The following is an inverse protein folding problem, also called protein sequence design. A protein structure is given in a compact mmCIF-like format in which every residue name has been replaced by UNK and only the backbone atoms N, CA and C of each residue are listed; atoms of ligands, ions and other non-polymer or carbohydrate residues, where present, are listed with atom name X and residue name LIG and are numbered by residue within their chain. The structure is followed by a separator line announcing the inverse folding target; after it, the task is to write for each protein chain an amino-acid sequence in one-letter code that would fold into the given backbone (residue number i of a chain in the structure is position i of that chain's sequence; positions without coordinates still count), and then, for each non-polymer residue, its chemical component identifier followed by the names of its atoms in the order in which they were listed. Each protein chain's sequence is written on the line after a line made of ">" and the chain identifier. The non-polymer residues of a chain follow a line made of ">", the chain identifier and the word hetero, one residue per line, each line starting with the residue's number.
data_IF_418343838012
#
_entry.id   IF_418343838012
#
_cell.length_a   1.000
_cell.length_b   1.000
_cell.length_c   1.000
_cell.angle_alpha   90.00
_cell.angle_beta   90.00
_cell.angle_gamma   90.00
#
_symmetry.space_group_name_H-M   'P 1'
#
loop_
_entity.id
_entity.type
_entity.pdbx_description
1 polymer ?
#
# COMPACT_ATOMS: atom_id res chain seq x y z
N UNK A 1 -26.25 14.83 1.44
CA UNK A 1 -24.61 14.16 1.12
C UNK A 1 -24.22 12.93 0.78
N UNK A 2 -24.62 11.93 0.65
CA UNK A 2 -24.31 10.83 0.28
C UNK A 2 -23.77 10.25 -0.80
N UNK A 3 -22.43 11.31 -0.83
CA UNK A 3 -21.53 10.83 -1.96
C UNK A 3 -20.38 9.20 -1.54
N UNK A 4 -19.81 8.35 -2.60
CA UNK A 4 -19.11 8.15 -1.75
C UNK A 4 -17.69 8.13 -1.19
N UNK A 5 -17.17 7.25 -0.84
CA UNK A 5 -15.43 7.88 -0.50
C UNK A 5 -14.99 8.37 -1.63
N UNK A 6 -13.68 8.92 -1.28
CA UNK A 6 -12.87 9.42 -1.97
C UNK A 6 -11.32 8.56 -1.79
N UNK A 7 -10.76 8.28 -2.75
CA UNK A 7 -9.32 7.19 -2.28
C UNK A 7 -8.28 8.51 -1.78
N UNK A 8 -7.70 8.37 -0.43
CA UNK A 8 -6.64 9.26 -0.06
C UNK A 8 -5.56 8.22 -0.26
N UNK A 9 -4.43 8.01 -1.31
CA UNK A 9 -3.21 7.47 -1.22
C UNK A 9 -1.94 8.00 -0.85
N UNK A 10 -1.63 7.19 0.16
CA UNK A 10 -0.09 7.59 0.78
C UNK A 10 0.57 6.50 0.83
N UNK A 11 2.10 7.19 -0.26
CA UNK A 11 2.73 5.84 -0.47
C UNK A 11 3.75 6.20 0.21
N UNK A 12 4.14 4.72 0.69
CA UNK A 12 5.30 4.24 1.75
C UNK A 12 5.85 3.12 1.40
N UNK A 13 7.29 3.88 1.76
CA UNK A 13 8.49 2.44 1.53
C UNK A 13 9.46 2.19 2.10
N UNK A 14 9.12 3.32 3.13
CA UNK A 14 9.95 3.31 4.74
C UNK A 14 9.15 4.09 5.56
N UNK A 15 9.29 3.05 7.17
CA UNK A 15 8.82 3.61 8.00
C UNK A 15 9.13 5.03 8.45
N UNK A 16 10.06 5.63 8.29
CA UNK A 16 10.28 6.88 8.66
C UNK A 16 10.15 8.44 7.68
N UNK A 17 8.80 7.85 6.66
CA UNK A 17 8.34 8.91 5.93
C UNK A 17 6.95 9.01 6.66
N UNK A 18 7.03 8.64 7.82
CA UNK A 18 5.09 8.53 8.21
C UNK A 18 6.05 8.18 10.13
N UNK A 19 6.80 8.76 10.76
CA UNK A 19 7.31 9.16 12.28
C UNK A 19 6.10 8.12 13.12
N UNK A 20 5.04 9.20 12.90
CA UNK A 20 3.88 9.53 14.32
C UNK A 20 2.64 8.68 13.22
N UNK A 21 2.68 7.94 12.25
CA UNK A 21 1.70 7.07 11.71
C UNK A 21 0.36 6.86 12.00
N UNK A 22 0.48 6.33 13.75
CA UNK A 22 -0.55 6.33 14.37
C UNK A 22 -1.12 7.76 14.72
N UNK A 23 -0.75 8.83 14.78
CA UNK A 23 -1.07 10.27 14.81
C UNK A 23 -2.13 10.59 13.45
N UNK A 24 -1.99 10.02 12.19
CA UNK A 24 -2.88 10.33 11.01
C UNK A 24 -4.61 10.18 11.83
N UNK A 25 -5.15 11.08 11.74
CA UNK A 25 -6.45 11.05 12.01
C UNK A 25 -7.19 10.43 11.07
N UNK A 26 -7.62 8.92 10.99
CA UNK A 26 -8.77 8.41 9.92
C UNK A 26 -10.13 8.78 10.14
N UNK A 27 -10.37 9.48 11.61
CA UNK A 27 -11.94 9.54 11.39
C UNK A 27 -12.72 10.27 10.65
N UNK A 28 -12.56 10.54 9.48
CA UNK A 28 -13.12 11.00 8.08
C UNK A 28 -13.73 10.27 7.41
N UNK A 29 -15.33 9.95 7.46
CA UNK A 29 -16.00 9.14 6.71
C UNK A 29 -16.72 9.56 5.15
N UNK A 30 -15.83 10.83 5.21
CA UNK A 30 -15.75 11.02 3.27
C UNK A 30 -14.49 10.47 2.65
N UNK A 31 -13.45 9.90 3.20
CA UNK A 31 -12.11 9.27 2.79
C UNK A 31 -11.99 7.60 2.75
N UNK A 32 -11.62 7.28 2.00
CA UNK A 32 -10.92 5.75 2.06
C UNK A 32 -9.35 6.04 2.42
N UNK A 33 -8.56 5.64 3.10
CA UNK A 33 -6.94 5.84 3.28
C UNK A 33 -6.83 4.39 3.10
N UNK A 34 -5.75 4.75 1.82
CA UNK A 34 -5.00 3.99 0.86
C UNK A 34 -3.47 4.14 1.23
N UNK A 35 -2.60 3.11 2.17
CA UNK A 35 -1.33 2.93 1.95
C UNK A 35 -1.00 2.34 0.84
N UNK A 36 -0.01 2.53 0.01
CA UNK A 36 0.81 2.15 -0.83
C UNK A 36 1.81 1.47 -0.96
N UNK A 37 2.21 0.48 -0.69
CA UNK A 37 3.42 -0.24 -0.54
C UNK A 37 4.59 0.51 -2.15
N UNK A 38 5.00 1.13 -2.07
CA UNK A 38 5.89 2.38 -2.84
C UNK A 38 7.18 1.15 -3.00
N UNK A 39 7.51 0.12 -2.43
CA UNK A 39 8.88 -0.47 -2.30
C UNK A 39 9.40 -1.24 -4.33
N UNK A 40 10.41 -1.04 -4.40
CA UNK A 40 10.77 -1.90 -5.62
C UNK A 40 11.94 -3.00 -5.82
N UNK A 41 12.59 -3.97 -6.24
CA UNK A 41 13.43 -4.51 -6.17
C UNK A 41 13.20 -5.66 -6.41
N UNK A 42 13.87 -7.19 -5.48
CA UNK A 42 13.14 -8.22 -6.13
C UNK A 42 12.01 -9.03 -5.13
N UNK A 43 11.24 -9.95 -5.47
CA UNK A 43 10.29 -10.61 -4.51
C UNK A 43 10.17 -10.26 -3.34
N UNK A 44 11.00 -10.44 -2.79
CA UNK A 44 12.21 -10.65 -1.43
C UNK A 44 12.02 -9.18 -0.64
N UNK A 45 12.40 -8.48 -1.59
CA UNK A 45 12.61 -6.61 -0.85
C UNK A 45 11.36 -6.27 -0.99
N UNK A 46 9.98 -6.72 -1.76
CA UNK A 46 8.93 -6.09 -1.67
C UNK A 46 8.08 -6.60 -0.43
N UNK A 47 8.21 -7.59 -0.49
CA UNK A 47 7.34 -8.42 0.77
C UNK A 47 8.15 -7.66 1.80
N UNK A 48 9.16 -7.91 2.04
CA UNK A 48 9.77 -7.09 3.40
C UNK A 48 9.73 -5.77 3.77
N UNK A 49 9.26 -5.19 2.27
CA UNK A 49 8.91 -3.28 2.35
C UNK A 49 6.97 -3.69 2.55
N UNK A 50 6.70 -4.59 1.98
CA UNK A 50 4.91 -4.56 2.24
C UNK A 50 4.80 -5.11 3.85
N UNK A 51 5.29 -6.25 4.34
CA UNK A 51 5.13 -6.59 5.83
C UNK A 51 5.65 -5.09 7.10
N UNK A 52 6.67 -4.44 6.60
CA UNK A 52 7.36 -3.82 7.47
C UNK A 52 6.37 -2.68 7.61
N UNK A 53 5.36 -2.27 6.22
CA UNK A 53 4.92 -0.63 6.29
C UNK A 53 3.87 -1.33 6.50
N UNK A 54 3.18 -2.65 6.87
CA UNK A 54 1.66 -3.12 7.24
C UNK A 54 1.90 -2.88 9.14
N UNK A 55 2.80 -3.61 9.35
CA UNK A 55 3.12 -3.08 10.97
C UNK A 55 2.46 -2.21 11.59
N UNK A 56 1.92 -2.66 12.73
CA UNK A 56 1.33 -1.41 13.78
C UNK A 56 0.07 -0.19 12.55
N UNK A 57 -0.35 -0.99 11.51
CA UNK A 57 -1.44 -0.24 10.43
C UNK A 57 -2.62 -0.33 11.31
N UNK A 58 -3.39 0.85 11.53
CA UNK A 58 -5.11 0.77 11.73
C UNK A 58 -6.11 0.01 10.99
N UNK A 59 -6.97 -0.53 11.07
CA UNK A 59 -8.13 -1.13 10.66
C UNK A 59 -8.91 -0.23 9.75
N UNK A 60 -8.55 1.09 9.80
CA UNK A 60 -8.94 1.79 9.06
C UNK A 60 -8.55 2.31 7.75
N UNK A 61 -7.22 1.39 7.62
CA UNK A 61 -6.11 1.76 6.60
C UNK A 61 -7.05 0.35 5.38
N UNK A 62 -7.14 0.69 4.19
CA UNK A 62 -6.87 -0.25 3.12
C UNK A 62 -5.26 -0.24 2.58
N UNK A 63 -4.60 -1.28 2.14
CA UNK A 63 -3.60 -2.08 1.88
C UNK A 63 -3.56 -1.72 -0.06
N UNK A 64 -2.33 -1.34 -0.51
CA UNK A 64 -2.45 -1.18 -1.99
C UNK A 64 -0.98 -1.72 -2.36
N UNK A 65 -0.65 -2.25 -3.37
CA UNK A 65 0.35 -2.55 -3.99
C UNK A 65 1.33 -2.33 -5.40
N UNK A 66 2.55 -1.93 -5.11
CA UNK A 66 2.90 -1.55 -6.60
C UNK A 66 3.77 -2.18 -7.03
N UNK A 67 3.69 -2.20 -8.78
CA UNK A 67 4.53 -3.34 -9.32
C UNK A 67 5.49 -1.91 -9.86
N UNK A 68 6.47 -2.14 -10.13
CA UNK A 68 7.37 -1.76 -10.97
C UNK A 68 8.62 -2.18 -12.42
N UNK A 69 7.82 -1.83 -13.52
CA UNK A 69 8.15 -2.20 -14.74
C UNK A 69 9.58 -2.66 -14.66
N UNK A 70 10.28 -1.63 -14.56
CA UNK A 70 11.56 -1.81 -15.21
C UNK A 70 12.83 -1.68 -13.87
N UNK A 71 12.46 -1.85 -12.26
CA UNK A 71 12.99 -2.09 -11.35
C UNK A 71 12.61 -3.15 -10.55
N UNK A 72 11.65 -3.33 -10.67
CA UNK A 72 11.46 -5.20 -9.90
C UNK A 72 11.95 -6.09 -10.63
N UNK A 73 12.17 -7.07 -10.16
CA UNK A 73 13.17 -7.87 -11.29
C UNK A 73 13.13 -9.48 -10.46
N UNK A 74 12.20 -10.27 -10.95
CA UNK A 74 11.24 -10.08 -11.69
C UNK A 74 9.75 -9.45 -11.20
N UNK A 75 9.12 -8.23 -12.39
CA UNK A 75 7.92 -7.76 -12.52
C UNK A 75 7.01 -8.90 -12.05
N UNK A 76 6.13 -8.86 -10.99
CA UNK A 76 5.09 -9.58 -10.95
C UNK A 76 4.19 -9.75 -11.89
N UNK A 77 3.56 -11.06 -12.14
CA UNK A 77 2.25 -10.81 -13.43
C UNK A 77 0.76 -10.67 -12.91
N UNK A 78 -0.02 -9.32 -13.67
CA UNK A 78 -0.76 -9.39 -12.58
C UNK A 78 -2.03 -10.64 -11.59
N UNK A 79 -1.66 -11.73 -12.52
CA UNK A 79 -1.99 -13.37 -11.44
C UNK A 79 -1.20 -13.31 -10.26
N UNK A 80 0.19 -12.78 -10.42
CA UNK A 80 0.92 -13.37 -8.83
C UNK A 80 0.58 -11.88 -8.38
N UNK A 81 0.60 -10.67 -8.73
CA UNK A 81 -0.23 -9.78 -7.88
C UNK A 81 -1.45 -10.15 -7.34
N UNK A 82 -2.00 -10.65 -8.11
CA UNK A 82 -3.86 -10.69 -7.80
C UNK A 82 -3.90 -12.05 -6.44
N UNK A 83 -2.80 -12.76 -6.41
CA UNK A 83 -2.40 -13.69 -5.45
C UNK A 83 -1.64 -13.54 -4.18
N UNK A 84 -0.83 -11.85 -4.03
CA UNK A 84 -0.65 -11.40 -2.55
C UNK A 84 -1.50 -11.54 -1.42
N UNK A 85 -1.20 -12.02 -0.49
CA UNK A 85 -1.88 -11.82 0.59
C UNK A 85 -1.60 -10.78 2.27
N UNK A 86 -2.11 -10.25 2.69
CA UNK A 86 -3.50 -9.84 2.17
C UNK A 86 -3.60 -9.13 1.31
N UNK A 87 -4.60 -9.88 0.19
CA UNK A 87 -4.93 -8.89 -0.97
C UNK A 87 -5.18 -7.53 -0.92
N UNK A 88 -4.46 -7.03 -1.92
CA UNK A 88 -4.35 -5.57 -2.22
C UNK A 88 -5.90 -4.76 -2.77
N UNK A 89 -6.04 -3.89 -1.94
CA UNK A 89 -7.29 -3.32 -2.54
C UNK A 89 -7.18 -2.24 -3.74
N UNK A 90 -6.16 -2.22 -3.99
CA UNK A 90 -5.18 -1.62 -5.26
C UNK A 90 -3.38 -1.95 -5.63
N UNK A 91 -3.77 -2.21 -7.07
CA UNK A 91 -2.95 -2.52 -7.54
C UNK A 91 -2.20 -1.25 -8.80
N UNK A 92 -1.09 -0.94 -8.72
CA UNK A 92 -0.56 0.33 -9.70
C UNK A 92 0.53 -0.26 -10.05
N UNK A 93 0.98 0.16 -11.47
CA UNK A 93 2.39 -0.24 -12.55
C UNK A 93 2.61 1.48 -12.59
N UNK A 94 4.05 1.20 -12.31
CA UNK A 94 4.71 2.49 -12.79
C UNK A 94 5.69 1.78 -13.86
#
# INVERSE_FOLDING_TARGET
>A
NDLPQKGLIVHQFQMQMLRDREQINTDHPELAFILHADGHGVAEEKFATWDAVRQGLDEDWFMAWKNFIDEDKPTFTPEQTYGIEPRPWFVSYQ
#
